data_IF_621203629604
#
_entry.id   IF_621203629604
#
_cell.length_a   1.000
_cell.length_b   1.000
_cell.length_c   1.000
_cell.angle_alpha   90.00
_cell.angle_beta   90.00
_cell.angle_gamma   90.00
#
_symmetry.space_group_name_H-M   'P 1'
#
loop_
_entity.id
_entity.type
_entity.pdbx_description
1 polymer ?
#
# COMPACT_ATOMS: atom_id res chain seq x y z
N UNK A 1 -30.38 -21.88 16.25
CA UNK A 1 -29.11 -21.96 17.10
C UNK A 1 -27.77 -21.80 15.87
N UNK A 2 -27.01 -19.89 16.06
CA UNK A 2 -26.67 -19.37 15.33
C UNK A 2 -24.66 -20.23 15.81
N UNK A 3 -24.70 -21.31 14.59
CA UNK A 3 -23.09 -21.70 14.64
C UNK A 3 -22.10 -20.95 14.17
N UNK A 4 -21.78 -20.21 15.02
CA UNK A 4 -20.26 -19.51 14.97
C UNK A 4 -19.33 -20.23 14.53
N UNK A 5 -19.12 -20.55 13.56
CA UNK A 5 -18.26 -21.13 12.13
C UNK A 5 -16.84 -20.14 12.38
N UNK A 6 -15.95 -19.96 13.07
CA UNK A 6 -14.73 -19.34 12.35
C UNK A 6 -13.76 -19.05 13.88
N UNK A 7 -13.19 -20.48 14.11
CA UNK A 7 -11.62 -20.99 14.78
C UNK A 7 -11.64 -21.94 13.86
N UNK A 8 -11.10 -20.91 12.71
CA UNK A 8 -9.63 -22.09 11.92
C UNK A 8 -8.40 -21.48 12.95
N UNK A 9 -8.12 -22.98 13.48
CA UNK A 9 -7.39 -23.53 13.90
C UNK A 9 -5.97 -23.40 13.02
N UNK A 10 -5.52 -21.72 13.14
CA UNK A 10 -3.91 -21.14 12.39
C UNK A 10 -2.85 -22.15 12.67
N UNK A 11 -2.69 -23.29 12.01
CA UNK A 11 -1.64 -24.23 12.43
C UNK A 11 -0.12 -23.61 11.98
N UNK A 12 0.04 -22.91 11.41
CA UNK A 12 1.55 -22.27 11.12
C UNK A 12 1.68 -21.03 10.93
N UNK A 13 2.95 -20.39 11.09
CA UNK A 13 3.12 -18.99 10.65
C UNK A 13 2.77 -18.40 9.44
N UNK A 14 2.73 -19.13 8.84
CA UNK A 14 2.10 -18.75 7.16
C UNK A 14 0.95 -18.19 7.10
N UNK A 15 0.17 -19.02 7.70
CA UNK A 15 -1.32 -19.04 7.38
C UNK A 15 -1.42 -18.21 8.23
N UNK A 16 -1.13 -17.93 9.48
CA UNK A 16 -1.15 -16.47 10.31
C UNK A 16 -1.34 -15.53 9.48
N UNK A 17 -0.01 -15.10 8.97
CA UNK A 17 0.39 -13.65 8.06
C UNK A 17 -0.84 -13.93 7.22
N UNK A 18 -0.97 -14.82 6.54
CA UNK A 18 -2.35 -15.23 5.16
C UNK A 18 -3.71 -14.27 5.94
N UNK A 19 -4.03 -14.69 6.81
CA UNK A 19 -5.44 -14.38 7.55
C UNK A 19 -5.19 -12.86 8.17
N UNK A 20 -4.00 -12.75 8.57
CA UNK A 20 -3.98 -11.47 9.15
C UNK A 20 -4.12 -10.02 7.88
N UNK A 21 -3.31 -10.82 7.14
CA UNK A 21 -3.01 -10.01 5.61
C UNK A 21 -4.65 -9.53 5.15
N UNK A 22 -5.49 -10.81 5.09
CA UNK A 22 -6.78 -10.64 4.46
C UNK A 22 -7.78 -10.22 4.83
N UNK A 23 -7.46 -9.98 6.30
CA UNK A 23 -8.63 -9.08 7.02
C UNK A 23 -7.84 -7.65 7.44
N UNK A 24 -6.79 -7.61 7.54
CA UNK A 24 -6.01 -5.81 7.43
C UNK A 24 -5.69 -5.17 6.79
N UNK A 25 -5.16 -5.89 5.53
CA UNK A 25 -4.66 -5.97 4.56
C UNK A 25 -5.80 -6.00 3.49
N UNK A 26 -6.36 -5.07 2.72
CA UNK A 26 -7.32 -4.91 1.63
C UNK A 26 -6.14 -4.94 0.37
N UNK A 27 -6.38 -6.05 -0.07
CA UNK A 27 -5.34 -5.74 -1.57
C UNK A 27 -5.63 -4.62 -3.00
N UNK A 28 -7.20 -4.09 -2.20
CA UNK A 28 -7.72 -2.68 -3.03
C UNK A 28 -6.81 -1.38 -2.22
N UNK A 29 -6.36 -1.26 -1.10
CA UNK A 29 -5.36 -0.62 -0.81
C UNK A 29 -3.99 -0.42 -1.29
N UNK A 30 -3.32 -1.45 -1.70
CA UNK A 30 -2.26 -1.74 -2.84
C UNK A 30 -2.90 -1.06 -3.97
N UNK A 31 -3.83 -1.74 -4.56
CA UNK A 31 -4.03 -0.53 -6.06
C UNK A 31 -4.55 0.62 -6.08
N UNK A 32 -5.08 0.81 -4.86
CA UNK A 32 -5.40 2.90 -4.70
C UNK A 32 -3.89 2.96 -4.38
N UNK A 33 -3.30 2.66 -3.91
CA UNK A 33 -2.48 3.38 -3.49
C UNK A 33 -1.42 3.34 -5.00
N UNK A 34 -0.85 2.24 -5.45
CA UNK A 34 -0.22 2.17 -6.86
C UNK A 34 -1.03 3.57 -7.82
N UNK A 35 -2.53 3.63 -7.65
CA UNK A 35 -2.86 4.60 -8.71
C UNK A 35 -2.74 5.77 -8.27
N UNK A 36 -2.51 6.50 -6.61
CA UNK A 36 -2.20 7.41 -6.36
C UNK A 36 -0.58 7.65 -6.70
N UNK A 37 -0.10 6.77 -6.49
CA UNK A 37 1.84 7.37 -6.89
C UNK A 37 1.80 7.26 -8.31
N UNK A 38 1.18 6.60 -9.58
CA UNK A 38 1.06 6.95 -10.90
C UNK A 38 0.60 8.43 -10.96
N UNK A 39 -0.42 9.03 -10.26
CA UNK A 39 -0.93 10.33 -10.69
C UNK A 39 -0.46 11.58 -9.08
N UNK A 40 0.40 11.27 -8.69
CA UNK A 40 1.02 11.99 -7.25
C UNK A 40 1.48 13.22 -8.17
N UNK A 41 1.52 14.73 -7.52
CA UNK A 41 2.04 15.99 -7.80
C UNK A 41 1.64 16.60 -6.18
N UNK A 42 3.11 17.47 -6.26
CA UNK A 42 3.20 18.53 -5.16
C UNK A 42 2.20 19.10 -5.19
N UNK A 43 1.73 19.26 -4.07
CA UNK A 43 0.55 20.12 -3.94
C UNK A 43 0.75 21.40 -2.76
N UNK A 44 1.69 21.12 -1.86
CA UNK A 44 2.24 22.05 -0.83
C UNK A 44 3.81 22.11 -0.97
N UNK A 45 4.29 21.71 0.20
CA UNK A 45 5.96 22.12 0.16
C UNK A 45 6.20 20.78 -0.22
N UNK A 46 7.75 20.98 -0.41
CA UNK A 46 8.53 19.43 -1.20
C UNK A 46 8.64 18.35 0.21
N UNK A 47 8.72 19.10 1.34
CA UNK A 47 8.57 18.35 2.38
C UNK A 47 7.36 17.41 2.86
N UNK A 48 6.60 17.84 2.24
CA UNK A 48 4.99 17.59 2.04
C UNK A 48 4.95 15.94 1.61
N UNK A 49 5.00 16.60 -0.05
CA UNK A 49 5.35 15.60 -1.26
C UNK A 49 6.58 14.28 -1.07
N UNK A 50 7.51 14.88 -0.46
CA UNK A 50 8.55 14.05 -0.28
C UNK A 50 7.76 12.47 0.50
N UNK A 51 7.12 13.10 1.87
CA UNK A 51 6.22 12.13 2.87
C UNK A 51 5.24 11.62 2.37
N UNK A 52 4.48 11.94 1.51
CA UNK A 52 3.03 11.69 0.58
C UNK A 52 3.45 10.24 -0.31
N UNK A 53 4.71 10.57 -1.03
CA UNK A 53 5.66 9.80 -1.98
C UNK A 53 5.88 8.56 -1.04
N UNK A 54 6.87 8.93 -0.01
CA UNK A 54 7.07 7.60 0.73
C UNK A 54 6.18 6.85 1.39
N UNK A 55 5.25 7.48 2.18
CA UNK A 55 3.83 6.70 2.43
C UNK A 55 3.44 6.08 1.26
N UNK A 56 3.17 6.03 0.37
CA UNK A 56 2.62 5.31 -0.68
C UNK A 56 3.41 4.25 -1.34
N UNK A 57 4.90 4.33 -1.29
CA UNK A 57 5.85 3.48 -1.71
C UNK A 57 5.87 2.37 -0.59
N UNK A 58 5.79 2.67 0.80
CA UNK A 58 5.57 1.78 2.43
C UNK A 58 4.25 0.77 1.71
N UNK A 59 3.27 1.52 1.14
CA UNK A 59 1.63 0.76 0.75
C UNK A 59 1.55 -0.16 -0.17
N UNK A 60 2.72 -0.10 -1.17
CA UNK A 60 2.89 -0.85 -2.90
C UNK A 60 4.27 -1.74 -2.65
N UNK A 61 4.71 -2.41 -1.47
CA UNK A 61 6.04 -3.16 -1.16
C UNK A 61 6.54 -3.55 -2.53
N UNK A 62 5.93 -3.96 -3.52
CA UNK A 62 6.27 -4.45 -4.87
C UNK A 62 6.67 -3.44 -5.73
N UNK A 63 6.70 -2.15 -6.10
CA UNK A 63 6.90 -1.36 -6.63
C UNK A 63 8.44 -1.47 -7.73
N UNK A 64 8.13 -1.17 -8.77
CA UNK A 64 9.58 -1.13 -9.61
C UNK A 64 10.17 0.23 -9.03
N UNK A 65 11.11 0.59 -8.44
CA UNK A 65 11.89 1.53 -8.16
C UNK A 65 12.16 2.57 -9.14
N UNK A 66 12.06 2.22 -10.33
CA UNK A 66 12.33 2.97 -11.34
C UNK A 66 10.73 3.88 -11.92
N UNK A 67 10.02 3.04 -11.84
CA UNK A 67 8.82 3.55 -12.07
C UNK A 67 8.16 4.57 -11.36
N UNK A 68 8.46 4.38 -9.91
CA UNK A 68 8.01 5.27 -8.75
C UNK A 68 8.87 6.46 -8.66
N UNK A 69 10.56 6.24 -9.18
CA UNK A 69 11.26 7.70 -9.27
C UNK A 69 10.81 8.73 -10.36
N UNK A 70 10.11 7.77 -11.73
CA UNK A 70 10.07 8.58 -12.50
C UNK A 70 8.38 9.53 -12.40
N UNK A 71 7.55 8.42 -11.27
CA UNK A 71 6.10 9.48 -11.24
C UNK A 71 6.58 10.74 -10.03
N UNK A 72 7.92 10.43 -9.03
CA UNK A 72 8.25 11.49 -8.60
C UNK A 72 8.77 12.42 -9.15
N UNK A 73 9.78 12.50 -10.16
CA UNK A 73 9.90 13.64 -10.50
C UNK A 73 9.12 14.35 -11.64
N UNK A 74 8.25 13.67 -12.00
CA UNK A 74 7.02 13.73 -13.17
C UNK A 74 5.93 15.04 -11.94
N UNK A 75 6.09 14.75 -11.09
CA UNK A 75 5.01 15.06 -9.83
C UNK A 75 5.48 16.39 -9.21
N UNK A 76 6.86 16.99 -9.40
CA UNK A 76 7.93 17.75 -8.83
C UNK A 76 6.93 19.22 -9.68
N UNK A 77 6.50 20.39 -8.79
CA UNK A 77 6.11 21.68 -8.95
C UNK A 77 7.50 22.28 -9.96
N UNK A 78 8.10 23.13 -11.04
CA UNK A 78 8.85 23.75 -11.39
C UNK A 78 9.12 25.24 -10.54
#
# INVERSE_FOLDING_TARGET
>A
MSTDKRQCEIGTWQEFQRELKGQFYPEFVKEEARTKLQGITQRGTVGEYVREFKKLMLQVSDVIEKESLLAFQNGLKP
#
